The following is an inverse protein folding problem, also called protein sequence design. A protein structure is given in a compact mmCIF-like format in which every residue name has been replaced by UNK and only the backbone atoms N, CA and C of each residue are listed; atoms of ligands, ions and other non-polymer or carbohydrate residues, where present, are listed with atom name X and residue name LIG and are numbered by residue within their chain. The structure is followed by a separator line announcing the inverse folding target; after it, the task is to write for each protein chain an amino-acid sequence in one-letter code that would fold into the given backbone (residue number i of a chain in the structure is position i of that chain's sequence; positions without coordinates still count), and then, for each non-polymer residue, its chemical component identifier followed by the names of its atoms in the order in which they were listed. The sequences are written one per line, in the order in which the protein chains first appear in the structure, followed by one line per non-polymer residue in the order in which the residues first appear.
data_IF_744143503719
#
_entry.id   IF_744143503719
#
_cell.length_a   1.000
_cell.length_b   1.000
_cell.length_c   1.000
_cell.angle_alpha   90.00
_cell.angle_beta   90.00
_cell.angle_gamma   90.00
#
_symmetry.space_group_name_H-M   'P 1'
#
loop_
_entity.id
_entity.type
_entity.pdbx_description
1 polymer ?
#
# COMPACT_ATOMS: atom_id res chain seq x y z
N UNK A 1 18.26 -15.61 17.95
CA UNK A 1 17.78 -14.28 17.49
C UNK A 1 17.32 -12.91 17.33
N UNK A 2 18.11 -11.80 16.87
CA UNK A 2 18.28 -10.40 17.20
C UNK A 2 16.82 -9.92 17.42
N UNK A 3 16.02 -9.82 16.59
CA UNK A 3 14.74 -8.81 16.54
C UNK A 3 14.80 -8.02 15.53
N UNK A 4 15.70 -7.93 15.54
CA UNK A 4 16.94 -6.42 14.53
C UNK A 4 15.56 -6.35 13.61
N UNK A 5 15.37 -6.74 12.64
CA UNK A 5 13.98 -6.82 11.24
C UNK A 5 13.10 -6.10 11.83
N UNK A 6 12.78 -6.97 12.94
CA UNK A 6 11.62 -6.32 13.43
C UNK A 6 11.25 -4.74 14.08
N UNK A 7 12.43 -4.39 14.70
CA UNK A 7 12.63 -3.30 15.20
C UNK A 7 13.15 -2.55 13.96
N UNK A 8 13.67 -2.81 13.35
CA UNK A 8 14.53 -1.62 11.85
C UNK A 8 13.18 -1.41 10.83
N UNK A 9 12.11 -2.79 10.83
CA UNK A 9 10.62 -2.11 9.81
C UNK A 9 9.90 -1.14 11.42
N UNK A 10 9.80 -1.58 12.43
CA UNK A 10 9.41 0.07 13.50
C UNK A 10 7.83 -1.11 14.32
N UNK A 11 7.88 -2.12 13.73
CA UNK A 11 6.70 -3.12 14.00
C UNK A 11 7.45 -4.13 15.27
N UNK A 12 8.24 -4.44 15.66
CA UNK A 12 8.93 -5.01 17.49
C UNK A 12 7.51 -4.17 18.18
N UNK A 13 6.91 -5.14 19.78
CA UNK A 13 6.47 -4.63 20.69
C UNK A 13 7.36 -4.46 21.51
N UNK A 14 7.99 -3.60 21.97
CA UNK A 14 9.35 -3.41 22.86
C UNK A 14 8.88 -3.82 24.57
N UNK A 15 7.64 -3.79 24.94
CA UNK A 15 7.39 -3.73 25.92
C UNK A 15 5.74 -3.88 26.43
N UNK A 16 5.76 -4.28 27.72
CA UNK A 16 4.50 -4.99 27.98
C UNK A 16 4.43 -6.92 27.87
N UNK A 17 2.87 -7.54 28.08
CA UNK A 17 3.29 -8.61 28.20
C UNK A 17 3.25 -9.72 26.76
N UNK A 18 2.87 -8.96 25.37
CA UNK A 18 3.68 -9.30 24.24
C UNK A 18 4.76 -8.82 23.76
N UNK A 19 5.27 -8.31 24.44
CA UNK A 19 6.93 -7.80 24.31
C UNK A 19 7.91 -8.69 23.98
N UNK A 20 8.50 -8.46 22.45
CA UNK A 20 9.11 -9.10 21.75
C UNK A 20 8.45 -9.81 20.48
N UNK A 21 6.88 -9.68 20.44
CA UNK A 21 6.63 -10.23 18.99
C UNK A 21 6.22 -8.80 18.34
N UNK A 22 6.41 -8.66 16.88
CA UNK A 22 5.67 -8.06 16.31
C UNK A 22 4.10 -7.99 16.10
N UNK A 23 4.05 -6.69 16.11
CA UNK A 23 2.52 -6.34 15.00
C UNK A 23 2.68 -7.12 13.73
N UNK A 24 1.32 -7.19 13.43
CA UNK A 24 0.99 -7.16 11.95
C UNK A 24 1.39 -6.88 10.96
N UNK A 25 2.83 -6.39 10.78
CA UNK A 25 3.31 -5.62 9.46
C UNK A 25 3.30 -6.24 8.33
N UNK A 26 3.01 -5.30 7.12
CA UNK A 26 3.21 -5.88 5.65
C UNK A 26 3.52 -4.90 4.99
N UNK A 27 4.70 -4.70 4.27
CA UNK A 27 5.41 -3.86 3.32
C UNK A 27 5.27 -4.60 1.94
N UNK A 28 5.17 -3.47 1.03
CA UNK A 28 5.41 -3.38 -0.18
C UNK A 28 6.56 -2.73 -0.82
N UNK A 29 7.94 -3.26 -1.28
CA UNK A 29 8.51 -2.56 -1.83
C UNK A 29 8.61 -2.83 -3.25
N UNK A 30 9.27 -2.15 -4.14
CA UNK A 30 9.48 -1.93 -5.60
C UNK A 30 10.50 -2.66 -5.74
N UNK A 31 11.00 -2.92 -7.40
CA UNK A 31 12.03 -3.61 -7.44
C UNK A 31 13.10 -2.36 -7.46
N UNK A 32 13.37 -1.70 -7.31
CA UNK A 32 14.40 -0.26 -6.99
C UNK A 32 14.73 -0.71 -5.44
N UNK A 33 14.08 -1.06 -4.91
CA UNK A 33 14.34 -1.45 -3.15
C UNK A 33 13.14 -0.21 -2.70
N UNK A 34 12.52 0.93 -3.17
CA UNK A 34 11.55 1.81 -2.38
C UNK A 34 10.93 1.34 -1.55
N UNK A 35 10.33 1.51 -0.44
CA UNK A 35 8.91 0.98 0.22
C UNK A 35 7.96 2.11 -0.18
N UNK A 36 6.48 1.08 -0.94
CA UNK A 36 6.02 2.08 -1.27
C UNK A 36 4.11 2.01 -0.24
N UNK A 37 3.99 1.09 -0.06
CA UNK A 37 3.17 0.85 1.37
C UNK A 37 3.27 -0.05 2.68
N UNK A 38 2.47 0.40 3.92
CA UNK A 38 2.56 -0.18 4.83
C UNK A 38 1.34 -0.87 5.07
N UNK A 39 1.41 -1.76 5.71
CA UNK A 39 -0.30 -1.99 6.87
C UNK A 39 0.28 -2.53 8.42
N UNK A 40 -0.04 -2.17 9.12
CA UNK A 40 -0.26 -2.48 10.75
C UNK A 40 -1.04 -2.85 11.11
N UNK A 41 -1.83 -4.16 11.48
CA UNK A 41 -2.64 -4.38 12.40
C UNK A 41 -2.79 -4.90 13.28
N UNK A 42 -2.75 -4.73 14.58
CA UNK A 42 -3.14 -5.28 16.25
C UNK A 42 -3.09 -6.65 15.56
N UNK A 43 -2.44 -7.36 16.69
CA UNK A 43 -2.68 -8.81 16.86
C UNK A 43 -3.80 -9.80 16.33
N UNK A 44 -4.69 -9.04 17.01
CA UNK A 44 -6.44 -10.11 16.87
C UNK A 44 -7.19 -10.30 15.70
N UNK A 45 -6.49 -9.30 14.45
CA UNK A 45 -7.27 -8.71 13.31
C UNK A 45 -6.19 -9.05 12.64
N UNK A 46 -6.42 -9.98 11.15
CA UNK A 46 -6.26 -10.46 10.07
C UNK A 46 -6.11 -9.26 9.35
N UNK A 47 -5.23 -9.74 7.81
CA UNK A 47 -4.75 -8.59 6.89
C UNK A 47 -5.55 -9.46 5.48
N UNK A 48 -5.74 -8.62 5.02
CA UNK A 48 -6.40 -8.63 3.54
C UNK A 48 -5.92 -8.86 2.28
N UNK A 49 -5.79 -10.08 1.59
CA UNK A 49 -4.76 -10.67 0.63
C UNK A 49 -5.33 -10.00 -0.42
N UNK A 50 -6.83 -9.12 -1.00
CA UNK A 50 -7.38 -8.98 -1.87
C UNK A 50 -6.61 -7.52 -1.92
N UNK A 51 -6.44 -6.85 -0.80
CA UNK A 51 -6.28 -5.21 -0.82
C UNK A 51 -5.00 -5.35 -0.89
N UNK A 52 -4.02 -6.66 -0.29
CA UNK A 52 -2.88 -6.43 -0.85
C UNK A 52 -2.08 -6.63 -2.67
N UNK A 53 -2.92 -7.36 -3.03
CA UNK A 53 -2.77 -7.53 -4.75
C UNK A 53 -3.45 -6.48 -5.26
N UNK A 54 -4.33 -5.96 -5.04
CA UNK A 54 -4.86 -4.50 -5.42
C UNK A 54 -3.50 -3.49 -5.47
N UNK A 55 -3.18 -3.31 -4.50
CA UNK A 55 -1.92 -2.20 -4.33
C UNK A 55 -1.28 -2.39 -4.89
N UNK A 56 -0.93 -3.41 -4.63
CA UNK A 56 0.61 -4.40 -5.36
C UNK A 56 0.33 -3.92 -7.18
N UNK A 57 -0.46 -4.11 -8.22
CA UNK A 57 -1.30 -4.12 -9.36
C UNK A 57 -1.41 -2.66 -9.32
N UNK A 58 -1.92 -1.65 -8.27
CA UNK A 58 -1.74 -0.10 -8.53
C UNK A 58 -0.45 0.32 -8.70
N UNK A 59 0.58 0.07 -7.66
CA UNK A 59 1.89 0.39 -7.66
C UNK A 59 2.63 0.11 -8.83
N UNK A 60 1.95 -1.17 -9.83
CA UNK A 60 2.90 -1.67 -11.32
C UNK A 60 2.26 -0.98 -12.57
N UNK A 61 0.98 -0.44 -12.29
CA UNK A 61 -0.05 0.41 -12.87
C UNK A 61 0.82 1.58 -12.92
N UNK A 62 0.77 2.59 -12.50
CA UNK A 62 1.56 3.63 -11.88
C UNK A 62 2.72 4.05 -12.10
N UNK A 63 3.58 2.78 -11.71
CA UNK A 63 5.21 3.06 -12.38
C UNK A 63 5.44 2.87 -14.01
N UNK A 64 4.70 1.91 -14.52
CA UNK A 64 4.09 1.87 -16.37
C UNK A 64 3.73 3.00 -16.93
N UNK A 65 2.39 3.57 -16.54
CA UNK A 65 1.80 4.44 -17.06
C UNK A 65 1.56 6.26 -16.75
N UNK A 66 2.69 6.33 -15.52
CA UNK A 66 2.91 7.66 -14.96
C UNK A 66 1.56 8.14 -14.51
N UNK A 67 0.46 7.57 -14.60
CA UNK A 67 -0.87 7.92 -14.12
C UNK A 67 -1.24 7.41 -13.07
N UNK A 68 -2.24 8.24 -12.14
CA UNK A 68 -2.26 7.67 -10.59
C UNK A 68 -3.91 7.07 -10.54
N UNK A 69 -3.77 6.05 -9.81
CA UNK A 69 -4.68 5.30 -9.17
C UNK A 69 -5.74 5.72 -8.04
N UNK A 70 -7.19 6.07 -8.61
CA UNK A 70 -8.22 6.70 -7.47
C UNK A 70 -8.37 6.21 -6.52
N UNK A 71 -9.05 6.02 -5.37
CA UNK A 71 -9.61 4.97 -3.90
C UNK A 71 -10.67 4.06 -5.01
N UNK A 72 -9.68 3.03 -4.36
CA UNK A 72 -10.76 1.78 -4.51
C UNK A 72 -10.25 1.23 -5.89
N UNK A 73 -9.48 1.65 -6.45
CA UNK A 73 -9.47 1.02 -8.12
C UNK A 73 -8.77 0.00 -8.11
N UNK A 74 -8.53 -0.57 -9.47
CA UNK A 74 -8.96 -2.22 -9.69
C UNK A 74 -8.08 -2.06 -10.81
N UNK A 75 -7.83 -3.07 -11.23
CA UNK A 75 -7.33 -3.38 -12.72
C UNK A 75 -8.28 -3.38 -14.27
N UNK A 76 -8.29 -2.04 -14.62
CA UNK A 76 -9.44 -1.87 -15.65
C UNK A 76 -10.09 -0.84 -15.41
N UNK A 77 -10.11 0.06 -14.28
CA UNK A 77 -10.90 0.81 -13.86
C UNK A 77 -10.25 2.33 -14.31
N UNK A 78 -10.95 3.45 -14.23
CA UNK A 78 -10.61 4.51 -14.76
C UNK A 78 -9.38 5.19 -13.95
N UNK A 79 -8.58 5.95 -14.53
CA UNK A 79 -7.39 6.18 -13.72
C UNK A 79 -7.27 7.57 -13.94
N UNK A 80 -6.41 8.65 -13.35
CA UNK A 80 -6.02 10.30 -13.41
C UNK A 80 -5.09 10.18 -13.91
N UNK A 81 -4.60 11.39 -15.11
CA UNK A 81 -3.70 12.03 -15.21
C UNK A 81 -3.34 13.15 -14.51
N UNK A 82 -2.15 12.83 -13.37
CA UNK A 82 -1.72 14.09 -12.52
C UNK A 82 -1.34 15.35 -12.97
N UNK A 83 -2.14 16.21 -13.50
CA UNK A 83 -1.96 17.28 -14.34
C UNK A 83 -3.60 18.25 -14.38
N UNK A 84 -3.84 19.47 -13.49
CA UNK A 84 -4.92 19.56 -13.63
C UNK A 84 -6.07 19.99 -14.79
N UNK A 85 -5.27 20.04 -16.13
CA UNK A 85 -6.02 20.15 -17.52
C UNK A 85 -6.33 18.02 -17.78
N UNK A 86 -5.32 17.38 -17.63
CA UNK A 86 -5.94 15.94 -17.90
C UNK A 86 -6.67 15.33 -16.81
N UNK A 87 -6.72 15.65 -15.69
CA UNK A 87 -8.08 15.05 -14.42
C UNK A 87 -9.26 15.24 -14.95
N UNK A 88 -9.61 16.55 -15.84
CA UNK A 88 -10.99 16.84 -16.31
C UNK A 88 -11.33 15.37 -16.82
N UNK A 89 -10.50 14.63 -17.61
CA UNK A 89 -11.31 13.89 -18.53
C UNK A 89 -12.07 12.65 -17.33
N UNK A 90 -11.00 12.26 -16.39
CA UNK A 90 -11.20 11.67 -15.72
C UNK A 90 -12.79 11.82 -14.68
N UNK A 91 -12.52 13.02 -14.15
CA UNK A 91 -13.94 13.65 -13.37
C UNK A 91 -15.05 14.28 -14.39
N UNK A 92 -14.77 14.21 -15.31
CA UNK A 92 -16.43 14.59 -16.14
C UNK A 92 -16.37 13.02 -16.87
N UNK A 93 -15.76 12.14 -16.72
CA UNK A 93 -16.35 10.84 -16.86
C UNK A 93 -17.54 9.96 -15.67
N UNK A 94 -16.62 10.00 -14.40
CA UNK A 94 -17.15 9.95 -13.08
C UNK A 94 -18.25 10.40 -12.19
N UNK A 95 -18.34 12.01 -12.59
CA UNK A 95 -19.24 12.32 -11.65
C UNK A 95 -20.51 13.42 -12.79
N UNK A 96 -20.63 13.09 -13.68
CA UNK A 96 -21.90 13.44 -14.42
C UNK A 96 -23.22 12.45 -14.59
#
# INVERSE_FOLDING_TARGET
ITKKIARDYGVLIEDGDDAGVPFRGLFIIDPKGTLRQITVNDLPVGRNVDEILRLVQAFQYTDEHGEVCPAGWTPGAATLVADPNGSKAYFNKTHQ
#
